data_IF_548338775672
#
_entry.id   IF_548338775672
#
_cell.length_a   1.000
_cell.length_b   1.000
_cell.length_c   1.000
_cell.angle_alpha   90.00
_cell.angle_beta   90.00
_cell.angle_gamma   90.00
#
_symmetry.space_group_name_H-M   'P 1'
#
loop_
_entity.id
_entity.type
_entity.pdbx_description
1 polymer ?
#
# COMPACT_ATOMS: atom_id res chain seq x y z
N UNK A 1 73.39 36.40 -31.20
CA UNK A 1 73.15 35.93 -30.28
C UNK A 1 72.52 37.23 -29.22
N UNK A 2 71.24 36.13 -28.67
CA UNK A 2 69.99 37.00 -27.61
C UNK A 2 69.36 37.51 -28.52
N UNK A 3 68.15 37.24 -28.73
CA UNK A 3 66.63 37.42 -29.81
C UNK A 3 66.33 38.19 -28.19
N UNK A 4 65.61 39.28 -28.39
CA UNK A 4 64.34 39.76 -28.10
C UNK A 4 62.73 39.72 -28.09
N UNK A 5 61.94 38.84 -27.79
CA UNK A 5 60.55 38.53 -27.80
C UNK A 5 59.59 39.98 -27.92
N UNK A 6 58.67 39.82 -28.65
CA UNK A 6 57.66 40.83 -28.69
C UNK A 6 56.08 40.38 -27.98
N UNK A 7 56.18 41.49 -27.30
CA UNK A 7 55.01 41.33 -26.15
C UNK A 7 53.58 40.79 -27.33
N UNK A 8 52.51 39.96 -26.99
CA UNK A 8 51.21 39.91 -27.81
C UNK A 8 50.14 40.93 -26.65
N UNK A 9 49.22 41.01 -27.30
CA UNK A 9 47.97 41.92 -26.52
C UNK A 9 47.20 41.04 -25.91
N UNK A 10 47.04 40.51 -24.75
CA UNK A 10 46.42 39.81 -23.42
C UNK A 10 44.61 39.52 -24.19
N UNK A 11 44.33 38.26 -24.45
CA UNK A 11 42.90 37.78 -24.98
C UNK A 11 42.17 37.67 -24.04
N UNK A 12 41.04 38.80 -23.98
CA UNK A 12 39.46 39.08 -23.54
C UNK A 12 39.15 37.70 -23.17
N UNK A 13 39.31 37.17 -21.95
CA UNK A 13 38.31 36.38 -20.80
C UNK A 13 36.72 36.33 -21.50
N UNK A 14 36.37 35.18 -21.85
CA UNK A 14 34.59 35.21 -22.13
C UNK A 14 34.02 35.14 -20.10
N UNK A 15 33.02 36.50 -20.47
CA UNK A 15 32.56 36.97 -19.62
C UNK A 15 31.99 35.80 -18.56
N UNK A 16 31.90 35.45 -17.25
CA UNK A 16 31.31 34.33 -16.57
C UNK A 16 29.66 35.18 -16.60
N UNK A 17 28.92 34.06 -17.61
CA UNK A 17 27.29 34.66 -16.88
C UNK A 17 27.04 34.45 -15.50
N UNK A 18 26.23 35.55 -14.69
CA UNK A 18 26.12 35.56 -13.29
C UNK A 18 25.02 34.44 -13.41
N UNK A 19 25.03 33.84 -12.31
CA UNK A 19 24.14 32.34 -11.84
C UNK A 19 22.44 33.30 -11.49
N UNK A 20 21.59 32.83 -12.37
CA UNK A 20 20.06 33.58 -12.77
C UNK A 20 19.56 33.19 -11.04
N UNK A 21 19.35 34.14 -10.55
CA UNK A 21 18.72 34.53 -9.49
C UNK A 21 16.87 34.47 -9.63
N UNK A 22 16.11 33.43 -8.90
CA UNK A 22 15.17 33.06 -8.46
C UNK A 22 14.38 33.90 -7.77
N UNK A 23 13.53 34.46 -7.55
CA UNK A 23 12.97 35.31 -6.13
C UNK A 23 12.08 34.10 -5.37
N UNK A 24 11.19 33.02 -6.49
CA UNK A 24 10.63 32.12 -5.30
C UNK A 24 11.04 30.25 -6.11
N UNK A 25 10.68 29.68 -5.31
CA UNK A 25 10.55 28.06 -6.10
C UNK A 25 9.37 28.04 -7.12
N UNK A 26 8.56 28.81 -6.86
CA UNK A 26 7.27 29.09 -8.19
C UNK A 26 8.57 29.43 -9.48
N UNK A 27 8.88 30.59 -9.43
CA UNK A 27 9.81 31.23 -10.57
C UNK A 27 10.55 30.34 -11.38
N UNK A 28 11.39 29.61 -10.60
CA UNK A 28 12.81 28.55 -10.71
C UNK A 28 11.71 27.63 -11.59
N UNK A 29 10.38 26.62 -10.99
CA UNK A 29 9.89 25.99 -11.57
C UNK A 29 9.54 26.58 -13.03
N UNK A 30 8.64 27.92 -13.09
CA UNK A 30 8.53 28.38 -14.62
C UNK A 30 9.27 28.68 -15.38
N UNK A 31 10.31 28.61 -14.78
CA UNK A 31 11.31 29.21 -15.95
C UNK A 31 12.14 27.72 -16.09
N UNK A 32 12.08 26.86 -15.70
CA UNK A 32 12.36 25.51 -16.02
C UNK A 32 11.61 24.44 -16.83
N UNK A 33 9.80 25.31 -16.69
CA UNK A 33 8.94 24.28 -17.31
C UNK A 33 9.22 24.94 -18.58
N UNK A 34 9.39 26.31 -18.84
CA UNK A 34 9.53 27.19 -20.46
C UNK A 34 10.60 26.40 -21.20
N UNK A 35 12.06 26.33 -20.44
CA UNK A 35 12.80 25.74 -21.45
C UNK A 35 13.01 24.04 -21.82
N UNK A 36 12.22 23.54 -20.90
CA UNK A 36 12.21 22.34 -21.09
C UNK A 36 11.45 22.06 -22.37
N UNK A 37 9.53 23.20 -22.31
CA UNK A 37 8.49 22.70 -23.24
C UNK A 37 9.30 23.01 -24.56
N UNK A 38 9.80 24.47 -24.77
CA UNK A 38 11.04 24.62 -26.06
C UNK A 38 11.86 23.34 -26.69
N UNK A 39 12.57 22.83 -25.20
CA UNK A 39 13.59 21.80 -26.14
C UNK A 39 12.33 20.90 -26.61
N UNK A 40 11.74 20.57 -25.77
CA UNK A 40 10.82 18.75 -26.09
C UNK A 40 10.12 19.38 -27.62
N UNK A 41 10.05 20.77 -27.97
CA UNK A 41 8.99 20.65 -29.21
C UNK A 41 10.12 20.54 -30.25
N UNK A 42 10.96 21.24 -30.04
CA UNK A 42 12.11 21.47 -30.67
C UNK A 42 12.50 20.01 -31.39
N UNK A 43 12.99 19.24 -30.80
CA UNK A 43 13.34 17.55 -30.69
C UNK A 43 12.08 16.93 -31.39
N UNK A 44 10.75 17.12 -31.28
CA UNK A 44 9.41 16.60 -31.69
C UNK A 44 9.35 17.05 -33.23
N UNK A 45 9.97 17.95 -33.48
CA UNK A 45 10.16 18.50 -35.11
C UNK A 45 10.63 17.42 -36.29
N UNK A 46 10.22 17.05 -37.50
CA UNK A 46 10.44 16.57 -38.47
C UNK A 46 11.86 16.59 -38.68
N UNK A 47 13.07 15.68 -39.31
CA UNK A 47 14.22 16.36 -39.01
C UNK A 47 15.14 16.73 -38.14
N UNK A 48 14.92 16.64 -37.04
CA UNK A 48 15.46 16.91 -35.95
C UNK A 48 16.42 16.09 -35.36
N UNK A 49 17.81 16.15 -34.85
CA UNK A 49 18.33 14.99 -34.03
C UNK A 49 17.47 14.27 -32.93
N UNK A 50 17.23 13.24 -33.21
CA UNK A 50 16.51 12.42 -32.13
C UNK A 50 17.81 11.59 -31.36
N UNK A 51 17.60 11.85 -29.74
CA UNK A 51 18.20 11.48 -28.76
C UNK A 51 16.92 10.71 -27.88
N UNK A 52 16.67 9.22 -27.75
CA UNK A 52 15.50 8.79 -26.93
C UNK A 52 15.80 8.85 -25.51
N UNK A 53 17.12 9.40 -25.15
CA UNK A 53 17.76 9.21 -24.17
C UNK A 53 17.30 11.00 -23.35
N UNK A 54 17.44 11.69 -24.10
CA UNK A 54 17.47 13.41 -24.04
C UNK A 54 15.66 13.44 -23.60
N UNK A 55 15.26 13.07 -24.99
CA UNK A 55 13.64 12.92 -24.89
C UNK A 55 13.28 12.60 -23.51
N UNK A 56 13.06 11.23 -23.19
CA UNK A 56 12.92 10.73 -22.14
C UNK A 56 13.19 11.41 -20.64
N UNK A 57 14.26 12.15 -21.01
CA UNK A 57 14.94 12.82 -19.73
C UNK A 57 14.02 14.20 -19.36
N UNK A 58 13.53 14.97 -20.54
CA UNK A 58 13.05 15.88 -20.74
C UNK A 58 11.62 15.72 -20.36
N UNK A 59 11.16 14.78 -20.61
CA UNK A 59 9.79 14.20 -20.19
C UNK A 59 9.04 13.81 -18.83
N UNK A 60 10.32 13.80 -17.94
CA UNK A 60 9.89 12.79 -16.94
C UNK A 60 10.67 14.51 -16.13
N UNK A 61 11.60 15.74 -16.64
CA UNK A 61 11.76 16.78 -16.25
C UNK A 61 10.43 17.79 -16.47
N UNK A 62 9.62 17.18 -17.07
CA UNK A 62 8.15 18.22 -17.54
C UNK A 62 7.17 17.28 -16.80
N UNK A 63 7.35 16.21 -16.30
CA UNK A 63 5.98 15.94 -15.54
C UNK A 63 6.38 16.03 -14.22
N UNK A 64 7.61 15.99 -13.79
CA UNK A 64 8.08 16.52 -12.67
C UNK A 64 7.53 18.16 -12.25
N UNK A 65 7.32 18.77 -12.69
CA UNK A 65 7.81 20.59 -13.21
C UNK A 65 6.04 20.71 -13.37
N UNK A 66 5.02 19.50 -13.56
CA UNK A 66 4.00 20.21 -13.37
C UNK A 66 3.37 19.46 -12.26
N UNK A 67 3.74 18.11 -11.46
CA UNK A 67 3.23 17.58 -10.38
C UNK A 67 3.97 18.52 -9.29
N UNK A 68 4.73 19.58 -9.64
CA UNK A 68 4.99 20.22 -8.44
C UNK A 68 4.01 21.93 -8.37
N UNK A 69 3.81 22.11 -9.39
CA UNK A 69 3.06 23.37 -9.99
C UNK A 69 1.56 22.58 -9.83
N UNK A 70 0.99 21.94 -9.77
CA UNK A 70 0.15 21.03 -9.72
C UNK A 70 -0.32 21.08 -8.09
N UNK A 71 1.08 20.96 -7.31
CA UNK A 71 1.23 20.68 -5.65
C UNK A 71 0.87 21.75 -4.83
N UNK A 72 1.18 23.18 -5.48
CA UNK A 72 1.22 24.38 -4.80
C UNK A 72 0.09 25.02 -5.60
N UNK A 73 -1.27 24.60 -6.23
CA UNK A 73 -2.15 25.22 -6.77
C UNK A 73 -1.75 25.98 -7.70
N UNK A 74 -0.33 26.47 -8.44
CA UNK A 74 -0.18 27.12 -9.46
C UNK A 74 -0.36 26.63 -11.00
N UNK A 75 -0.67 27.52 -11.65
CA UNK A 75 -1.00 27.20 -12.96
C UNK A 75 0.15 27.97 -13.89
N UNK A 76 0.78 27.12 -14.53
CA UNK A 76 2.22 28.34 -14.99
C UNK A 76 1.29 28.95 -16.23
N UNK A 77 2.06 29.80 -16.70
CA UNK A 77 1.92 30.68 -18.17
C UNK A 77 2.31 29.42 -19.39
N UNK A 78 2.88 28.70 -18.99
CA UNK A 78 3.17 27.96 -20.92
C UNK A 78 2.06 26.81 -20.69
N UNK A 79 1.10 26.85 -19.78
CA UNK A 79 0.30 25.42 -19.61
C UNK A 79 -0.59 25.11 -21.10
N UNK A 80 -0.85 26.54 -21.59
CA UNK A 80 -1.71 26.27 -23.02
C UNK A 80 -0.91 25.80 -23.71
N UNK A 81 0.73 25.59 -23.78
CA UNK A 81 1.34 25.14 -24.87
C UNK A 81 1.45 23.34 -24.44
N UNK A 82 0.57 23.09 -23.28
CA UNK A 82 1.12 21.53 -23.14
C UNK A 82 0.33 20.65 -24.02
N UNK A 83 -1.39 21.14 -24.09
CA UNK A 83 -1.76 19.86 -24.69
C UNK A 83 -1.49 19.51 -26.83
N UNK A 84 -0.70 20.62 -27.48
CA UNK A 84 -0.13 20.78 -28.46
C UNK A 84 1.10 19.68 -28.52
N UNK A 85 1.67 19.72 -27.05
CA UNK A 85 3.07 19.05 -27.17
C UNK A 85 2.96 17.55 -26.50
N UNK A 86 1.98 17.55 -25.61
CA UNK A 86 1.16 16.24 -25.32
C UNK A 86 0.67 15.61 -26.32
N UNK A 87 0.30 15.75 -27.39
CA UNK A 87 0.45 15.63 -28.97
C UNK A 87 1.26 14.61 -29.38
N UNK A 88 1.71 15.76 -29.78
CA UNK A 88 3.14 15.43 -30.14
C UNK A 88 4.34 14.00 -29.59
N UNK A 89 4.69 14.37 -28.54
CA UNK A 89 4.74 13.03 -27.72
C UNK A 89 4.45 11.75 -28.06
N UNK A 90 2.69 11.93 -27.88
CA UNK A 90 2.06 10.39 -28.17
C UNK A 90 2.09 9.94 -29.36
N UNK A 91 2.81 10.88 -30.57
CA UNK A 91 2.84 10.77 -31.62
C UNK A 91 4.22 9.38 -31.40
N UNK A 92 5.01 9.56 -30.58
CA UNK A 92 6.14 8.33 -30.58
C UNK A 92 5.79 7.14 -29.70
N UNK A 93 4.78 7.35 -28.88
CA UNK A 93 4.31 5.72 -28.31
C UNK A 93 4.65 4.39 -28.85
N UNK A 94 4.90 4.45 -30.02
CA UNK A 94 5.00 2.62 -30.62
C UNK A 94 6.72 2.54 -30.59
N UNK A 95 7.70 3.49 -30.05
CA UNK A 95 8.62 3.36 -29.24
C UNK A 95 8.78 2.79 -27.85
N UNK A 96 8.58 1.34 -27.43
CA UNK A 96 8.66 0.88 -26.36
C UNK A 96 10.00 1.22 -24.93
N UNK A 97 10.65 1.94 -26.08
CA UNK A 97 12.21 2.67 -24.78
C UNK A 97 11.63 4.09 -24.18
N UNK A 98 10.82 4.90 -24.71
CA UNK A 98 10.06 6.37 -24.87
C UNK A 98 8.60 5.92 -24.05
N UNK A 99 8.36 4.59 -24.38
CA UNK A 99 6.82 4.43 -23.28
C UNK A 99 6.57 4.67 -22.12
N UNK A 100 7.61 4.71 -20.86
CA UNK A 100 7.71 4.93 -19.70
C UNK A 100 7.86 6.22 -19.02
N UNK A 101 8.46 7.05 -20.42
CA UNK A 101 8.45 8.47 -20.01
C UNK A 101 7.04 8.77 -20.53
N UNK A 102 6.91 9.05 -21.86
CA UNK A 102 5.27 9.27 -22.32
C UNK A 102 4.13 8.74 -21.20
N UNK A 103 4.21 7.76 -20.85
CA UNK A 103 3.04 7.04 -19.54
C UNK A 103 3.56 8.55 -18.16
N UNK A 104 4.24 8.46 -17.90
CA UNK A 104 4.73 9.30 -16.74
C UNK A 104 4.43 10.80 -16.79
N UNK A 105 4.21 11.80 -18.26
CA UNK A 105 4.13 12.73 -18.83
C UNK A 105 2.14 12.79 -18.68
N UNK A 106 1.77 11.84 -19.23
CA UNK A 106 0.50 11.75 -19.52
C UNK A 106 -0.26 11.82 -18.21
N UNK A 107 0.34 10.51 -17.28
CA UNK A 107 -0.01 10.69 -15.97
C UNK A 107 -0.07 12.57 -15.64
N UNK A 108 0.94 13.02 -15.28
CA UNK A 108 0.97 14.67 -14.41
C UNK A 108 -0.26 15.18 -15.31
N UNK A 109 -0.10 15.15 -16.46
CA UNK A 109 -1.17 16.12 -17.19
C UNK A 109 -2.36 15.59 -17.17
N UNK A 110 -2.73 14.52 -17.44
CA UNK A 110 -4.02 14.06 -16.27
C UNK A 110 -4.50 14.92 -15.96
N UNK A 111 -3.61 14.65 -14.48
CA UNK A 111 -3.83 15.50 -13.74
C UNK A 111 -4.36 16.79 -13.58
N UNK A 112 -3.44 17.57 -14.22
CA UNK A 112 -3.66 18.99 -14.69
C UNK A 112 -5.08 19.35 -15.72
N UNK A 113 -5.64 18.14 -16.07
CA UNK A 113 -6.84 18.09 -16.73
C UNK A 113 -7.69 18.48 -15.41
N UNK A 114 -7.84 17.49 -14.61
CA UNK A 114 -8.80 17.60 -13.44
C UNK A 114 -9.06 18.53 -12.52
N UNK A 115 -7.70 19.72 -12.56
CA UNK A 115 -7.60 20.64 -12.14
C UNK A 115 -8.19 21.86 -12.99
N UNK A 116 -8.23 21.91 -13.87
CA UNK A 116 -8.80 22.71 -14.51
C UNK A 116 -7.89 24.05 -15.80
N UNK A 117 -6.23 22.47 -15.93
CA UNK A 117 -5.84 23.80 -16.49
C UNK A 117 -5.95 24.36 -17.79
N UNK A 118 -6.68 23.24 -18.43
CA UNK A 118 -6.81 23.03 -20.06
C UNK A 118 -8.41 23.98 -20.42
N UNK A 119 -8.79 24.00 -21.49
CA UNK A 119 -9.77 23.97 -22.08
C UNK A 119 -10.70 22.67 -22.61
N UNK A 120 -11.88 22.56 -21.88
CA UNK A 120 -12.69 21.49 -22.45
C UNK A 120 -11.77 20.67 -23.20
N UNK A 121 -12.00 21.06 -24.83
CA UNK A 121 -11.63 20.23 -25.81
C UNK A 121 -10.00 19.60 -25.88
N UNK A 122 -9.65 20.24 -25.24
CA UNK A 122 -7.91 20.17 -24.89
C UNK A 122 -7.84 19.26 -23.61
N UNK A 123 -8.38 18.84 -22.38
CA UNK A 123 -9.26 18.34 -21.75
C UNK A 123 -8.80 17.03 -22.37
N UNK A 124 -10.09 16.92 -22.93
CA UNK A 124 -10.63 15.56 -23.34
C UNK A 124 -9.63 14.65 -24.26
N UNK A 125 -8.86 15.71 -25.13
CA UNK A 125 -8.13 14.98 -25.63
C UNK A 125 -6.94 14.40 -25.17
N UNK A 126 -6.45 15.21 -24.44
CA UNK A 126 -5.32 14.61 -23.03
C UNK A 126 -5.71 13.28 -22.28
N UNK A 127 -7.02 13.37 -21.65
CA UNK A 127 -7.37 12.27 -21.38
C UNK A 127 -7.72 11.15 -21.82
N UNK A 128 -8.37 11.06 -23.50
CA UNK A 128 -8.24 10.01 -24.37
C UNK A 128 -6.55 9.16 -24.34
N UNK A 129 -5.80 10.32 -24.97
CA UNK A 129 -4.16 9.89 -25.07
C UNK A 129 -3.90 9.06 -23.83
N UNK A 130 -4.49 9.59 -22.78
CA UNK A 130 -3.90 8.66 -21.27
C UNK A 130 -4.26 7.62 -21.32
N UNK A 131 -5.86 7.57 -21.46
CA UNK A 131 -6.50 6.20 -21.00
C UNK A 131 -5.75 5.27 -22.55
N UNK A 132 -6.16 5.54 -23.85
CA UNK A 132 -5.16 4.71 -24.71
C UNK A 132 -4.17 4.58 -24.14
N UNK A 133 -3.19 4.85 -23.55
CA UNK A 133 -1.78 4.57 -23.26
C UNK A 133 -1.61 3.89 -22.09
N UNK A 134 -2.92 4.05 -20.81
CA UNK A 134 -3.27 3.42 -19.66
C UNK A 134 -3.66 1.83 -20.17
N UNK A 135 -4.14 1.64 -21.11
CA UNK A 135 -4.96 0.55 -21.93
C UNK A 135 -3.67 -0.03 -22.64
N UNK A 136 -2.71 0.47 -22.67
CA UNK A 136 -1.84 -0.49 -23.58
C UNK A 136 -0.87 -1.20 -23.18
N UNK A 137 -0.53 -0.74 -21.61
CA UNK A 137 -0.02 -0.99 -20.21
C UNK A 137 -0.66 -2.27 -19.84
N UNK A 138 -1.69 -1.81 -19.02
CA UNK A 138 -2.34 -2.58 -18.64
C UNK A 138 -3.49 -3.57 -18.71
N UNK A 139 -3.28 -4.67 -18.35
CA UNK A 139 -4.38 -5.99 -18.93
C UNK A 139 -5.77 -5.46 -18.92
N UNK A 140 -5.70 -5.53 -17.42
CA UNK A 140 -7.53 -4.68 -17.45
C UNK A 140 -7.32 -3.73 -16.76
N UNK A 141 -8.32 -2.87 -17.49
CA UNK A 141 -9.20 -1.89 -17.23
C UNK A 141 -9.78 -1.88 -15.75
N UNK A 142 -9.17 -1.07 -14.50
CA UNK A 142 -9.46 -0.88 -13.12
C UNK A 142 -10.60 -0.32 -13.35
N UNK A 143 -11.94 -0.71 -13.84
CA UNK A 143 -12.98 -0.48 -13.45
C UNK A 143 -13.62 -1.28 -12.54
N UNK A 144 -14.52 -0.52 -11.59
CA UNK A 144 -14.91 -1.28 -10.40
C UNK A 144 -16.16 -1.98 -10.32
N UNK A 145 -16.32 -2.78 -12.02
CA UNK A 145 -17.41 -4.17 -11.68
C UNK A 145 -17.65 -4.78 -11.33
N UNK A 146 -18.13 -5.34 -10.03
CA UNK A 146 -18.24 -6.82 -9.06
C UNK A 146 -17.69 -6.91 -8.50
N UNK A 147 -19.18 -6.68 -7.36
CA UNK A 147 -19.17 -6.85 -5.59
C UNK A 147 -17.94 -6.98 -4.76
N UNK A 148 -17.97 -5.99 -4.37
CA UNK A 148 -17.59 -5.58 -2.69
C UNK A 148 -16.99 -4.28 -3.06
N UNK A 149 -17.77 -3.17 -2.30
CA UNK A 149 -17.27 -2.04 -1.90
C UNK A 149 -15.77 -2.44 -1.34
N UNK A 150 -14.63 -1.67 -1.70
CA UNK A 150 -13.70 -1.54 -1.23
C UNK A 150 -13.67 -1.41 0.37
N UNK A 151 -14.31 0.08 1.02
CA UNK A 151 -14.32 -0.03 1.59
C UNK A 151 -15.11 -0.98 3.02
N UNK A 152 -16.02 -2.04 2.15
CA UNK A 152 -16.12 -3.02 3.29
C UNK A 152 -15.92 -3.87 3.20
N UNK A 153 -14.78 -4.29 2.61
CA UNK A 153 -14.09 -5.11 2.92
C UNK A 153 -12.29 -4.95 3.62
N UNK A 154 -12.37 -3.60 4.17
CA UNK A 154 -11.35 -2.87 4.54
C UNK A 154 -11.91 -2.93 6.60
N UNK A 155 -13.29 -2.51 5.93
CA UNK A 155 -14.29 -2.76 7.52
C UNK A 155 -14.57 -3.80 8.02
N UNK A 156 -14.42 -5.32 7.16
CA UNK A 156 -14.45 -5.86 7.78
C UNK A 156 -13.09 -7.02 8.17
N UNK A 157 -12.06 -6.43 7.81
CA UNK A 157 -10.50 -7.29 8.23
C UNK A 157 -9.77 -6.63 8.91
N UNK A 158 -9.94 -5.08 9.27
CA UNK A 158 -9.49 -4.91 10.60
C UNK A 158 -9.71 -4.85 11.77
N UNK A 159 -11.33 -4.94 11.95
CA UNK A 159 -11.76 -5.22 13.55
C UNK A 159 -11.14 -6.80 13.70
N UNK A 160 -11.19 -7.94 12.85
CA UNK A 160 -10.57 -9.07 12.97
C UNK A 160 -8.89 -9.67 12.85
N UNK A 161 -8.54 -9.07 11.94
CA UNK A 161 -6.68 -8.83 12.06
C UNK A 161 -5.48 -8.02 12.42
N UNK A 162 -6.43 -6.52 12.63
CA UNK A 162 -5.88 -5.46 12.80
C UNK A 162 -5.97 -4.51 13.86
N UNK A 163 -6.75 -5.45 14.90
CA UNK A 163 -7.68 -4.60 15.58
C UNK A 163 -7.14 -3.04 16.60
N UNK A 164 -5.88 -3.06 16.23
CA UNK A 164 -4.72 -1.70 16.54
C UNK A 164 -4.84 -0.34 15.86
N UNK A 165 -5.01 -0.83 14.71
CA UNK A 165 -5.22 0.06 13.65
C UNK A 165 -6.80 0.91 13.33
N UNK A 166 -6.88 1.67 12.73
CA UNK A 166 -8.01 2.99 12.90
C UNK A 166 -7.82 3.22 11.43
N UNK A 167 -8.67 3.02 10.79
CA UNK A 167 -9.13 2.99 9.25
C UNK A 167 -9.29 4.78 9.63
N UNK A 168 -8.90 5.62 8.73
CA UNK A 168 -9.77 7.27 8.54
C UNK A 168 -9.70 7.64 7.21
N UNK A 169 -9.60 7.42 6.22
CA UNK A 169 -9.44 7.34 4.37
C UNK A 169 -8.54 6.52 3.63
N UNK A 170 -9.63 6.34 2.43
CA UNK A 170 -9.17 5.61 1.32
C UNK A 170 -8.55 6.52 0.34
N UNK A 171 -7.62 6.07 -0.03
CA UNK A 171 -6.37 7.17 -1.00
C UNK A 171 -6.99 6.47 -2.74
N UNK A 172 -6.53 5.17 -2.68
CA UNK A 172 -7.00 4.70 -4.23
C UNK A 172 -7.34 3.35 -3.45
N UNK A 173 -8.02 2.43 -4.53
CA UNK A 173 -8.25 1.40 -4.69
C UNK A 173 -8.38 0.67 -5.58
N UNK A 174 -7.98 -0.41 -6.22
CA UNK A 174 -8.09 -1.41 -7.24
C UNK A 174 -8.47 -3.01 -7.38
N UNK A 175 -9.29 -4.00 -7.94
CA UNK A 175 -9.04 -5.17 -8.29
C UNK A 175 -8.34 -5.59 -8.80
N UNK A 176 -7.48 -6.52 -8.53
CA UNK A 176 -7.11 -7.78 -9.14
C UNK A 176 -7.48 -8.95 -9.38
N UNK A 177 -8.41 -9.74 -10.82
CA UNK A 177 -8.52 -10.33 -10.98
C UNK A 177 -7.38 -12.26 -10.98
N UNK A 178 -8.20 -13.23 -10.68
CA UNK A 178 -6.90 -14.49 -10.86
C UNK A 178 -6.16 -14.25 -12.42
N UNK A 179 -5.27 -14.79 -12.28
CA UNK A 179 -4.54 -14.68 -13.67
C UNK A 179 -3.13 -14.03 -13.44
N UNK A 180 -2.47 -13.57 -14.55
CA UNK A 180 -1.34 -12.37 -14.87
C UNK A 180 -2.11 -11.38 -15.05
N UNK A 181 -1.63 -10.32 -13.95
CA UNK A 181 -2.01 -9.17 -14.53
C UNK A 181 -1.42 -8.08 -14.04
N UNK A 182 -1.04 -7.02 -14.94
CA UNK A 182 -0.14 -6.03 -14.96
C UNK A 182 -1.20 -4.73 -14.73
N UNK A 183 -1.58 -4.00 -13.55
CA UNK A 183 -2.18 -3.05 -12.58
C UNK A 183 -1.37 -2.38 -12.20
N UNK A 184 -1.79 -0.66 -12.85
CA UNK A 184 -0.98 0.59 -12.16
C UNK A 184 -2.05 1.58 -12.11
N UNK A 185 -1.99 2.21 -10.81
CA UNK A 185 -3.00 3.51 -10.83
C UNK A 185 -2.10 4.61 -10.26
N UNK A 186 -2.47 5.94 -10.63
CA UNK A 186 -1.89 6.97 -9.73
C UNK A 186 -2.88 7.71 -8.99
N UNK A 187 -2.34 7.88 -8.23
CA UNK A 187 -2.89 8.88 -6.87
C UNK A 187 -2.64 9.87 -6.55
N UNK A 188 -2.66 11.25 -6.03
CA UNK A 188 -2.32 12.55 -4.97
C UNK A 188 -2.15 12.13 -4.25
N UNK A 189 -1.13 12.70 -3.36
CA UNK A 189 -0.75 13.48 -2.33
C UNK A 189 -0.81 14.85 -1.71
N UNK A 190 -1.37 15.42 -0.41
CA UNK A 190 -1.08 16.79 -0.71
C UNK A 190 -0.42 17.00 0.26
N UNK A 191 0.26 17.97 0.04
CA UNK A 191 1.26 18.77 1.52
C UNK A 191 1.29 18.86 2.81
N UNK A 192 -0.68 18.55 2.80
CA UNK A 192 -0.73 18.97 4.46
C UNK A 192 -1.21 18.01 5.20
N UNK A 193 -0.80 17.50 5.47
CA UNK A 193 -0.84 15.81 6.02
C UNK A 193 -0.71 15.96 7.54
N UNK A 194 -1.54 15.37 8.18
CA UNK A 194 -1.55 15.13 9.43
C UNK A 194 -0.46 14.56 10.11
N UNK A 195 0.77 14.45 11.46
CA UNK A 195 1.78 14.14 11.40
C UNK A 195 1.55 12.55 11.71
N UNK A 196 0.73 12.28 12.23
CA UNK A 196 0.10 10.54 12.84
C UNK A 196 -0.57 9.61 12.23
N UNK A 197 -0.58 10.39 11.14
CA UNK A 197 -1.35 9.41 9.84
C UNK A 197 -0.72 8.56 8.96
N UNK A 198 -0.51 7.22 8.87
CA UNK A 198 0.90 6.68 7.99
C UNK A 198 0.00 6.14 6.72
N UNK A 199 0.34 6.39 5.79
CA UNK A 199 -0.31 5.96 4.55
C UNK A 199 0.03 3.71 4.75
N UNK A 200 -0.56 2.89 4.07
CA UNK A 200 -0.38 1.97 4.52
C UNK A 200 -0.88 1.19 3.17
N UNK A 201 -0.47 0.41 2.19
CA UNK A 201 -0.60 -0.65 1.23
C UNK A 201 -1.56 -1.95 2.18
N UNK A 202 -2.47 -1.99 1.61
CA UNK A 202 -3.51 -3.55 1.88
C UNK A 202 -2.85 -4.19 0.84
N UNK A 203 -3.76 -5.40 1.02
CA UNK A 203 -3.58 -6.73 0.38
C UNK A 203 -4.26 -7.68 0.52
N UNK A 204 -5.27 -7.78 0.51
CA UNK A 204 -6.32 -8.56 0.41
C UNK A 204 -6.89 -9.29 -0.16
N UNK A 205 -6.76 -10.48 -0.28
CA UNK A 205 -7.41 -12.06 -0.77
C UNK A 205 -9.13 -12.22 -0.78
N UNK A 206 -10.12 -11.90 -1.64
CA UNK A 206 -11.45 -11.62 -1.21
C UNK A 206 -12.36 -12.59 -1.17
N UNK A 207 -11.76 -13.59 -1.77
CA UNK A 207 -12.56 -15.00 -1.82
C UNK A 207 -12.44 -15.94 0.07
N UNK A 208 -11.52 -15.59 0.39
CA UNK A 208 -11.60 -15.96 2.03
C UNK A 208 -11.04 -14.70 3.26
N UNK A 209 -11.68 -14.19 3.54
CA UNK A 209 -11.94 -12.95 4.43
C UNK A 209 -12.00 -13.55 5.96
N UNK A 210 -13.03 -15.00 6.04
CA UNK A 210 -13.06 -15.61 7.25
C UNK A 210 -11.47 -16.02 7.99
N UNK A 211 -10.27 -16.04 7.08
CA UNK A 211 -9.35 -16.22 8.04
C UNK A 211 -7.76 -15.52 7.71
N UNK A 212 -6.78 -15.55 8.31
CA UNK A 212 -6.29 -15.15 8.20
C UNK A 212 -5.30 -15.12 6.95
N UNK A 213 -5.32 -15.72 5.74
CA UNK A 213 -4.99 -16.19 4.66
C UNK A 213 -5.46 -15.11 3.63
N UNK A 214 -6.20 -14.36 4.40
CA UNK A 214 -6.54 -13.54 3.04
C UNK A 214 -5.26 -12.36 3.35
N UNK A 215 -4.95 -12.11 4.46
CA UNK A 215 -4.07 -10.39 4.39
C UNK A 215 -2.29 -11.63 3.82
N UNK A 216 -2.51 -12.40 3.69
CA UNK A 216 -0.63 -13.07 2.67
C UNK A 216 -0.99 -12.07 1.34
N UNK A 217 0.63 -12.13 1.35
CA UNK A 217 0.93 -11.43 -0.24
C UNK A 217 0.97 -12.59 -1.06
N UNK A 218 0.16 -11.99 -2.45
CA UNK A 218 0.25 -12.95 -3.35
C UNK A 218 2.05 -13.16 -3.62
N UNK A 219 2.37 -14.58 -3.95
CA UNK A 219 3.52 -14.98 -3.86
C UNK A 219 4.84 -14.43 -5.07
N UNK A 220 3.87 -14.45 -6.07
CA UNK A 220 4.04 -13.98 -7.42
C UNK A 220 3.92 -12.98 -8.34
N UNK A 221 3.70 -12.13 -7.36
CA UNK A 221 3.61 -10.95 -7.69
C UNK A 221 4.12 -9.57 -6.85
N UNK A 222 4.97 -8.28 -7.81
CA UNK A 222 5.62 -7.56 -6.99
C UNK A 222 4.86 -6.00 -7.22
N UNK A 223 4.76 -5.69 -6.03
CA UNK A 223 3.88 -4.69 -5.62
C UNK A 223 5.05 -3.15 -5.62
N UNK A 224 4.61 -1.88 -6.45
CA UNK A 224 6.12 -1.04 -6.45
C UNK A 224 5.45 0.21 -6.85
N UNK A 225 6.00 1.30 -5.77
CA UNK A 225 5.64 2.50 -5.53
C UNK A 225 6.14 3.10 -6.20
N UNK A 226 6.16 4.06 -7.68
CA UNK A 226 6.99 5.28 -8.23
C UNK A 226 8.05 4.39 -8.58
N UNK A 227 7.74 2.89 -8.76
CA UNK A 227 8.98 2.24 -9.50
C UNK A 227 10.07 1.49 -8.74
N UNK A 228 10.12 1.83 -7.58
CA UNK A 228 10.24 0.65 -6.15
C UNK A 228 9.34 0.10 -5.73
N UNK A 229 10.04 -1.24 -5.66
CA UNK A 229 9.53 -2.86 -4.64
C UNK A 229 9.38 -2.25 -3.74
N UNK A 230 8.25 -2.58 -2.91
CA UNK A 230 7.81 -2.55 -1.59
C UNK A 230 7.81 -3.45 -1.30
N UNK A 231 9.14 -3.33 0.39
CA UNK A 231 9.51 -3.98 0.74
C UNK A 231 8.72 -5.71 1.21
N UNK A 232 9.10 -6.95 1.24
CA UNK A 232 8.29 -8.00 1.19
C UNK A 232 7.02 -7.97 0.23
N UNK A 233 6.88 -7.35 0.17
CA UNK A 233 5.83 -7.41 -1.45
C UNK A 233 6.46 -7.81 -2.86
N UNK A 234 7.48 -8.41 -3.14
CA UNK A 234 7.77 -8.05 -4.23
C UNK A 234 8.03 -10.03 -4.34
N UNK A 235 8.01 -10.63 -5.83
CA UNK A 235 7.83 -11.87 -5.94
C UNK A 235 9.72 -12.25 -5.55
N UNK A 236 10.51 -11.61 -5.61
CA UNK A 236 11.95 -11.60 -5.52
C UNK A 236 11.90 -12.15 -4.24
N UNK A 237 11.44 -11.34 -2.99
CA UNK A 237 11.72 -11.68 -1.90
C UNK A 237 10.38 -11.50 -1.35
N UNK A 238 9.07 -12.92 -1.30
CA UNK A 238 8.17 -12.76 -0.82
C UNK A 238 7.93 -12.97 0.49
N UNK A 239 7.51 -12.42 1.08
CA UNK A 239 7.05 -12.83 2.70
C UNK A 239 5.96 -13.96 2.55
N UNK A 240 6.05 -14.92 2.99
CA UNK A 240 5.00 -16.17 2.98
C UNK A 240 3.51 -16.62 3.90
N UNK A 241 3.76 -15.26 4.83
CA UNK A 241 2.99 -15.56 6.01
C UNK A 241 1.74 -14.17 5.80
N UNK A 242 0.61 -14.56 6.05
CA UNK A 242 -0.18 -13.23 6.94
C UNK A 242 0.62 -12.08 7.01
N UNK A 243 0.32 -11.10 6.65
CA UNK A 243 1.18 -9.72 7.01
C UNK A 243 -0.03 -8.54 7.32
N UNK A 244 1.15 -7.58 8.14
CA UNK A 244 0.82 -6.67 7.95
C UNK A 244 0.11 -5.36 7.29
N UNK A 245 -0.25 -4.59 6.91
CA UNK A 245 -0.90 -3.29 5.95
C UNK A 245 0.84 -2.80 5.90
N UNK A 246 1.40 -2.55 4.97
CA UNK A 246 3.17 -2.26 4.69
C UNK A 246 3.04 -0.78 4.80
N UNK A 247 3.53 0.45 5.47
CA UNK A 247 3.88 1.90 5.68
C UNK A 247 4.62 2.17 3.88
N UNK A 248 4.21 2.56 3.64
CA UNK A 248 5.14 2.87 2.27
C UNK A 248 4.63 4.61 2.07
N UNK A 249 4.23 5.09 4.03
CA UNK A 249 4.54 6.65 4.02
C UNK A 249 6.28 6.99 2.95
N UNK A 250 7.39 6.54 3.33
CA UNK A 250 8.49 7.25 3.38
C UNK A 250 9.16 6.95 1.74
N UNK A 251 7.93 6.51 0.59
CA UNK A 251 8.42 6.10 -0.61
C UNK A 251 7.31 6.95 -1.60
N UNK A 252 6.67 8.23 -0.85
CA UNK A 252 5.83 9.00 -1.29
C UNK A 252 6.29 10.18 -2.00
N UNK A 253 6.16 10.36 -2.72
CA UNK A 253 6.17 12.41 -2.65
C UNK A 253 5.12 12.92 -3.16
N UNK A 254 5.18 14.37 -2.45
CA UNK A 254 4.19 15.40 -2.94
C UNK A 254 3.65 15.48 -4.01
N UNK A 255 2.11 15.50 -4.42
CA UNK A 255 1.83 15.45 -5.54
C UNK A 255 1.75 14.10 -5.91
N UNK A 256 1.32 13.63 -7.61
CA UNK A 256 1.04 12.66 -8.24
C UNK A 256 2.28 11.51 -7.90
N UNK A 257 1.62 10.45 -7.28
CA UNK A 257 2.30 8.85 -7.20
C UNK A 257 1.75 8.07 -8.11
N UNK A 258 2.39 6.93 -8.28
CA UNK A 258 2.01 5.60 -9.05
C UNK A 258 2.15 4.44 -8.32
N UNK A 259 1.10 3.27 -7.85
CA UNK A 259 1.35 2.28 -7.72
C UNK A 259 1.31 1.12 -8.99
N UNK A 260 2.03 -0.24 -8.74
CA UNK A 260 2.15 -1.02 -9.68
C UNK A 260 1.72 -2.11 -8.94
N UNK A 261 1.17 -3.41 -9.44
CA UNK A 261 1.13 -4.52 -9.07
C UNK A 261 1.12 -5.49 -10.43
N UNK A 262 2.41 -6.19 -10.54
CA UNK A 262 2.58 -6.96 -11.59
C UNK A 262 3.02 -8.52 -11.06
N UNK A 263 1.78 -9.21 -12.02
CA UNK A 263 2.77 -10.79 -11.80
C UNK A 263 0.90 -11.59 -11.54
N UNK A 264 1.33 -13.15 -11.12
CA UNK A 264 0.23 -13.94 -11.30
C UNK A 264 -0.64 -14.10 -9.53
N UNK A 265 -1.76 -13.46 -9.77
CA UNK A 265 -2.82 -13.36 -8.57
C UNK A 265 -3.08 -14.96 -8.83
N UNK A 266 -3.38 -15.65 -7.60
CA UNK A 266 -4.00 -16.68 -7.56
C UNK A 266 -5.67 -17.18 -7.24
N UNK A 267 -6.15 -15.37 -7.39
CA UNK A 267 -7.49 -15.57 -6.43
C UNK A 267 -7.35 -13.78 -6.68
N UNK A 268 -8.68 -13.60 -6.10
CA UNK A 268 -9.42 -12.04 -6.69
C UNK A 268 -8.89 -11.56 -5.31
N UNK A 269 -7.79 -10.35 -5.50
CA UNK A 269 -7.45 -9.77 -4.52
C UNK A 269 -7.49 -7.70 -4.64
N UNK A 270 -8.51 -7.34 -3.01
CA UNK A 270 -7.99 -6.13 -3.08
C UNK A 270 -6.59 -5.47 -3.01
N UNK A 271 -6.43 -4.08 -3.82
CA UNK A 271 -5.18 -3.64 -3.39
C UNK A 271 -5.39 -2.51 -2.87
N UNK A 272 -5.58 -1.61 -1.80
CA UNK A 272 -5.71 -0.74 -1.55
C UNK A 272 -5.14 0.61 -0.51
N UNK A 273 -4.15 1.79 -1.18
CA UNK A 273 -3.61 2.68 0.06
C UNK A 273 -4.84 3.50 0.92
N UNK A 274 -4.56 3.16 1.49
CA UNK A 274 -5.52 4.45 2.70
C UNK A 274 -4.61 4.56 4.10
N UNK A 275 -5.04 6.00 4.71
CA UNK A 275 -4.25 6.58 5.61
C UNK A 275 -5.26 5.81 7.09
N UNK A 276 -3.92 5.59 7.60
CA UNK A 276 -3.70 5.11 8.59
C UNK A 276 -3.60 5.45 10.13
N UNK A 277 -4.18 5.45 11.34
CA UNK A 277 -3.77 6.01 12.33
C UNK A 277 -3.76 4.64 13.91
N UNK A 278 -2.93 4.38 14.61
CA UNK A 278 -2.93 3.57 16.01
C UNK A 278 -3.88 4.19 16.53
N UNK A 279 -4.71 3.48 17.31
CA UNK A 279 -5.62 3.41 18.29
C UNK A 279 -4.19 3.72 19.70
N UNK A 280 -5.27 4.85 20.56
CA UNK A 280 -4.10 5.82 21.13
C UNK A 280 -4.46 4.67 22.61
N UNK A 281 -5.86 4.38 22.77
CA UNK A 281 -5.96 3.41 23.70
C UNK A 281 -6.77 2.26 22.82
N UNK A 282 -6.47 1.18 22.84
CA UNK A 282 -7.04 -0.26 22.07
C UNK A 282 -7.50 -0.66 23.89
N UNK A 283 -9.01 -0.70 24.14
CA UNK A 283 -9.32 -1.35 24.71
C UNK A 283 -10.30 -2.91 24.23
N UNK A 284 -10.19 -3.84 24.73
CA UNK A 284 -9.96 -4.84 24.36
C UNK A 284 -11.62 -5.25 23.83
N UNK A 285 -12.42 -5.91 22.95
CA UNK A 285 -13.62 -5.82 22.91
C UNK A 285 -14.34 -6.79 24.20
N UNK A 286 -15.28 -6.24 24.09
CA UNK A 286 -16.01 -7.34 25.41
C UNK A 286 -16.01 -9.02 24.70
N UNK A 287 -15.60 -9.81 25.60
CA UNK A 287 -15.10 -10.71 24.78
C UNK A 287 -16.34 -11.61 25.29
N UNK A 288 -16.99 -12.85 24.49
CA UNK A 288 -17.88 -13.34 24.57
C UNK A 288 -17.48 -14.22 25.87
N UNK A 289 -18.47 -15.56 26.76
CA UNK A 289 -17.76 -16.29 26.87
C UNK A 289 -18.13 -17.91 25.81
N UNK A 290 -17.02 -18.74 26.06
CA UNK A 290 -16.93 -19.53 25.68
C UNK A 290 -18.07 -20.68 25.59
N UNK A 291 -18.86 -20.73 25.26
CA UNK A 291 -20.00 -21.60 25.22
C UNK A 291 -19.09 -23.29 24.72
N UNK A 292 -19.10 -24.11 25.80
CA UNK A 292 -18.84 -25.46 25.09
C UNK A 292 -19.74 -25.93 24.41
N UNK A 293 -19.56 -26.46 23.14
CA UNK A 293 -20.68 -27.36 22.65
C UNK A 293 -21.36 -28.34 23.30
N UNK A 294 -22.62 -28.13 23.74
CA UNK A 294 -23.11 -29.17 24.38
C UNK A 294 -23.11 -30.45 23.87
N UNK A 295 -22.52 -31.43 24.41
CA UNK A 295 -22.20 -32.79 23.69
C UNK A 295 -23.75 -33.44 24.34
N UNK A 296 -24.29 -32.96 23.15
CA UNK A 296 -25.68 -33.82 22.90
C UNK A 296 -25.21 -35.19 23.08
N UNK A 297 -25.68 -36.09 24.22
CA UNK A 297 -25.30 -37.07 24.94
C UNK A 297 -24.78 -38.03 24.01
N UNK A 298 -23.46 -38.59 23.64
CA UNK A 298 -22.60 -39.07 23.20
C UNK A 298 -23.38 -40.11 23.66
N UNK A 299 -23.79 -41.60 22.73
CA UNK A 299 -24.36 -42.90 22.90
C UNK A 299 -24.16 -43.35 24.36
N UNK A 300 -25.05 -43.71 25.19
CA UNK A 300 -25.36 -44.12 26.19
C UNK A 300 -24.42 -45.05 26.57
N UNK A 301 -23.80 -45.71 25.42
CA UNK A 301 -22.75 -47.16 25.75
C UNK A 301 -21.08 -47.11 25.23
N UNK A 302 -20.63 -45.83 25.47
CA UNK A 302 -18.88 -45.97 25.25
C UNK A 302 -18.59 -45.57 26.79
N UNK A 303 -18.04 -46.88 27.44
CA UNK A 303 -17.52 -46.88 28.59
C UNK A 303 -16.20 -46.32 28.65
N UNK A 304 -16.23 -44.94 28.26
CA UNK A 304 -14.47 -44.50 28.42
C UNK A 304 -14.74 -43.77 29.21
N UNK A 305 -14.45 -44.12 30.95
CA UNK A 305 -14.31 -43.00 31.91
C UNK A 305 -13.16 -42.03 31.49
N UNK A 306 -13.12 -41.23 30.92
CA UNK A 306 -12.37 -40.01 30.48
C UNK A 306 -11.94 -39.60 32.22
N UNK A 307 -10.47 -39.69 32.58
CA UNK A 307 -9.73 -39.58 33.76
C UNK A 307 -9.45 -37.92 34.06
N UNK A 308 -9.28 -37.86 35.08
CA UNK A 308 -9.32 -36.68 35.30
C UNK A 308 -7.68 -35.66 34.34
N UNK A 309 -8.13 -34.76 33.54
CA UNK A 309 -7.21 -33.96 33.14
C UNK A 309 -6.53 -32.85 33.90
N UNK A 310 -5.90 -32.55 34.07
CA UNK A 310 -4.77 -31.55 34.69
C UNK A 310 -4.42 -30.58 34.05
N UNK A 311 -5.09 -29.30 33.85
CA UNK A 311 -4.76 -27.73 32.42
C UNK A 311 -4.23 -27.29 33.15
N UNK A 312 -3.33 -26.67 32.35
CA UNK A 312 -2.25 -25.19 33.28
C UNK A 312 -2.38 -24.03 33.23
N UNK A 313 -1.93 -23.42 34.45
CA UNK A 313 -2.81 -22.02 34.36
C UNK A 313 -1.46 -21.06 33.68
N UNK A 314 -0.71 -21.65 33.22
CA UNK A 314 0.31 -20.97 32.34
C UNK A 314 -0.16 -21.05 30.65
N UNK A 315 0.28 -19.90 30.34
CA UNK A 315 -0.06 -19.21 28.84
C UNK A 315 0.93 -20.42 28.23
N UNK A 316 0.57 -21.09 27.29
CA UNK A 316 1.56 -22.22 26.23
C UNK A 316 2.52 -21.23 25.20
N UNK A 317 2.43 -19.83 25.35
CA UNK A 317 3.56 -19.22 24.48
C UNK A 317 4.12 -18.90 25.02
N UNK A 318 3.84 -17.55 26.56
CA UNK A 318 4.75 -17.42 27.13
C UNK A 318 5.35 -17.78 28.58
N UNK A 319 4.89 -18.73 28.68
CA UNK A 319 5.16 -19.50 29.80
C UNK A 319 4.92 -19.17 31.39
N UNK A 320 4.38 -18.15 31.33
CA UNK A 320 3.52 -16.53 31.96
C UNK A 320 2.30 -17.52 32.56
N UNK A 321 1.86 -17.16 33.75
CA UNK A 321 0.41 -17.10 34.52
C UNK A 321 -0.34 -16.12 33.63
N UNK A 322 -1.67 -16.96 33.31
CA UNK A 322 -2.82 -16.51 32.10
C UNK A 322 -3.30 -15.30 33.15
N UNK A 323 -3.46 -14.39 32.88
CA UNK A 323 -4.39 -13.10 33.46
C UNK A 323 -5.51 -13.18 32.38
N UNK A 324 -6.03 -13.21 31.19
CA UNK A 324 -7.66 -13.21 30.53
C UNK A 324 -7.49 -14.21 30.19
N UNK A 325 -8.16 -15.72 30.87
CA UNK A 325 -8.09 -16.75 30.38
C UNK A 325 -8.78 -17.27 28.17
N UNK A 326 -8.32 -16.55 27.08
CA UNK A 326 -9.18 -16.96 25.79
C UNK A 326 -8.84 -18.23 25.22
N UNK A 327 -9.66 -18.47 24.46
CA UNK A 327 -9.53 -19.42 23.05
C UNK A 327 -10.39 -19.23 21.96
N UNK A 328 -10.34 -19.65 21.09
CA UNK A 328 -11.23 -19.29 19.52
C UNK A 328 -12.48 -20.05 20.18
N UNK A 329 -14.00 -19.31 19.46
CA UNK A 329 -15.21 -20.25 19.68
C UNK A 329 -15.28 -21.37 19.19
N UNK A 330 -14.50 -21.35 18.59
CA UNK A 330 -14.38 -23.06 17.52
C UNK A 330 -13.89 -24.02 18.21
N UNK A 331 -12.52 -23.22 19.05
CA UNK A 331 -11.38 -24.53 19.87
C UNK A 331 -12.35 -25.45 20.96
N UNK A 332 -12.24 -26.33 20.63
CA UNK A 332 -12.40 -28.01 21.23
C UNK A 332 -12.01 -28.32 22.42
N UNK A 333 -11.06 -27.32 22.24
CA UNK A 333 -9.85 -28.04 23.99
C UNK A 333 -10.07 -27.06 24.97
N UNK A 334 -9.40 -27.70 26.32
CA UNK A 334 -9.92 -26.80 27.47
C UNK A 334 -8.78 -26.02 27.79
N UNK A 335 -7.49 -26.12 27.25
CA UNK A 335 -6.28 -25.04 27.96
C UNK A 335 -6.62 -23.62 26.55
N UNK A 336 -6.43 -22.42 27.73
CA UNK A 336 -6.96 -21.15 26.75
C UNK A 336 -5.18 -20.58 26.75
N UNK A 337 -5.05 -19.54 26.34
CA UNK A 337 -3.91 -18.86 26.43
C UNK A 337 -3.91 -17.44 27.03
N UNK A 338 -2.95 -16.76 27.13
CA UNK A 338 -3.36 -15.37 27.28
C UNK A 338 -4.22 -14.59 26.52
N UNK A 339 -4.99 -13.85 26.66
CA UNK A 339 -5.08 -12.29 25.61
C UNK A 339 -4.26 -11.57 25.17
N UNK A 340 -3.56 -10.94 26.25
CA UNK A 340 -2.75 -9.70 26.17
C UNK A 340 -1.03 -10.24 25.24
N UNK A 341 -0.80 -11.91 25.41
CA UNK A 341 0.56 -12.51 24.83
C UNK A 341 -0.22 -12.28 23.75
N UNK A 342 -1.26 -13.12 23.52
CA UNK A 342 -1.83 -13.70 21.72
C UNK A 342 -2.03 -11.81 20.89
N UNK A 343 -2.44 -11.55 21.69
CA UNK A 343 -2.71 -9.39 20.69
C UNK A 343 -1.31 -9.20 20.38
N UNK A 344 -0.76 -9.22 21.42
CA UNK A 344 0.92 -8.78 21.10
C UNK A 344 1.44 -9.49 20.20
N UNK A 345 1.95 -11.04 20.09
CA UNK A 345 2.46 -11.21 18.89
C UNK A 345 1.67 -11.53 18.05
N UNK A 346 0.29 -10.75 17.50
CA UNK A 346 -0.80 -11.23 16.32
C UNK A 346 0.00 -9.61 16.25
N UNK A 347 0.42 -8.76 16.87
CA UNK A 347 0.50 -7.46 15.96
C UNK A 347 2.34 -7.05 15.95
N UNK A 348 3.01 -8.23 15.80
CA UNK A 348 3.91 -8.28 14.75
C UNK A 348 3.97 -9.33 13.89
N UNK A 349 3.59 -10.57 13.53
CA UNK A 349 3.36 -11.66 13.13
C UNK A 349 1.90 -12.09 12.95
N UNK A 350 1.00 -11.46 12.48
CA UNK A 350 -0.32 -11.95 12.34
C UNK A 350 -0.79 -13.42 11.66
N UNK A 351 -0.16 -14.13 12.59
CA UNK A 351 -0.59 -15.73 11.84
C UNK A 351 -2.11 -15.96 12.47
N UNK A 352 -2.53 -15.55 13.41
CA UNK A 352 -4.00 -15.76 13.90
C UNK A 352 -4.38 -17.55 14.15
N UNK A 353 -3.72 -18.22 14.58
CA UNK A 353 -4.13 -19.28 15.17
C UNK A 353 -3.67 -19.08 16.54
N UNK A 354 -4.77 -20.05 17.21
CA UNK A 354 -4.70 -21.05 18.52
C UNK A 354 -3.11 -21.60 18.40
N UNK A 355 -2.68 -21.55 19.19
CA UNK A 355 -1.69 -22.49 19.91
C UNK A 355 -1.60 -23.87 20.04
N UNK A 356 -2.83 -24.01 20.76
CA UNK A 356 -2.91 -25.37 21.29
C UNK A 356 -3.59 -26.43 19.89
N UNK A 357 -5.18 -25.49 18.86
CA UNK A 357 -5.01 -26.82 17.90
C UNK A 357 -4.63 -25.87 16.67
N UNK A 358 -4.21 -24.85 16.16
CA UNK A 358 -3.63 -24.77 14.87
C UNK A 358 -5.22 -23.89 14.23
N UNK A 359 -6.12 -24.01 14.67
CA UNK A 359 -7.40 -23.72 13.96
C UNK A 359 -7.22 -21.77 14.02
N UNK A 360 -7.78 -21.55 12.95
CA UNK A 360 -7.75 -20.00 12.81
C UNK A 360 -8.49 -19.67 13.93
N UNK A 361 -7.91 -18.12 14.20
CA UNK A 361 -8.98 -17.17 15.08
C UNK A 361 -8.73 -15.82 14.94
N UNK A 362 -9.74 -15.30 14.46
CA UNK A 362 -9.10 -13.77 14.45
C UNK A 362 -9.54 -12.96 15.85
N UNK A 363 -9.34 -11.82 15.74
CA UNK A 363 -9.68 -10.96 17.30
C UNK A 363 -11.75 -10.60 17.68
N UNK A 364 -12.04 -10.94 16.45
CA UNK A 364 -13.65 -11.07 17.36
C UNK A 364 -13.90 -12.43 17.32
N UNK A 365 -13.12 -12.92 17.22
CA UNK A 365 -13.77 -15.13 17.40
C UNK A 365 -13.10 -15.62 19.16
N UNK A 366 -12.26 -14.67 19.48
CA UNK A 366 -12.17 -14.71 20.85
C UNK A 366 -12.97 -14.44 21.98
N UNK A 367 -12.79 -15.93 22.96
CA UNK A 367 -14.00 -16.05 24.19
C UNK A 367 -12.94 -16.36 25.44
N UNK A 368 -13.63 -15.89 26.40
CA UNK A 368 -13.34 -15.80 27.49
C UNK A 368 -13.68 -17.32 28.47
N UNK A 369 -12.77 -17.83 28.95
CA UNK A 369 -13.12 -18.95 29.16
C UNK A 369 -13.43 -18.50 31.23
N UNK A 370 -14.85 -19.11 31.43
CA UNK A 370 -15.04 -18.51 32.82
C UNK A 370 -14.77 -19.23 33.59
N UNK A 371 -14.41 -20.52 32.90
CA UNK A 371 -14.07 -21.64 34.01
C UNK A 371 -12.50 -21.49 34.76
N UNK A 372 -11.70 -21.31 33.56
CA UNK A 372 -10.37 -21.15 34.10
C UNK A 372 -9.86 -19.57 34.49
N UNK A 373 -10.81 -18.85 34.10
CA UNK A 373 -11.14 -17.40 35.14
C UNK A 373 -11.18 -17.54 36.40
N UNK A 374 -12.22 -17.94 36.73
CA UNK A 374 -12.55 -18.69 38.00
C UNK A 374 -11.62 -19.48 38.41
N UNK A 375 -10.95 -20.24 38.34
CA UNK A 375 -9.63 -21.25 38.58
C UNK A 375 -8.07 -20.53 39.08
N UNK A 376 -8.15 -19.11 38.02
CA UNK A 376 -6.89 -18.24 38.27
C UNK A 376 -6.71 -17.25 39.11
N UNK A 377 -8.32 -17.13 39.63
CA UNK A 377 -9.06 -16.18 41.04
C UNK A 377 -8.34 -17.06 42.07
N UNK A 378 -8.78 -18.12 41.78
CA UNK A 378 -9.29 -18.93 43.61
C UNK A 378 -7.66 -19.73 43.70
N UNK A 379 -6.52 -19.68 43.12
CA UNK A 379 -5.46 -20.67 42.72
C UNK A 379 -4.00 -19.82 42.95
N UNK A 380 -3.95 -18.74 43.97
CA UNK A 380 -3.14 -17.46 43.48
C UNK A 380 -1.40 -18.49 43.56
N UNK A 381 -1.18 -19.87 43.72
CA UNK A 381 -0.03 -20.36 43.60
C UNK A 381 0.22 -21.81 42.60
N UNK A 382 -1.22 -21.87 42.53
CA UNK A 382 -1.37 -23.80 41.74
C UNK A 382 -0.63 -23.28 40.21
N UNK A 383 0.23 -24.21 39.75
CA UNK A 383 0.45 -23.96 37.92
C UNK A 383 -0.65 -24.73 37.49
N UNK A 384 -1.89 -25.85 37.82
CA UNK A 384 -2.59 -26.39 36.97
C UNK A 384 -4.23 -26.51 37.91
N UNK A 385 -4.86 -27.01 37.21
CA UNK A 385 -6.01 -27.10 37.81
C UNK A 385 -6.49 -28.27 36.84
N UNK A 386 -7.57 -29.03 37.63
CA UNK A 386 -7.97 -30.65 37.36
C UNK A 386 -9.70 -29.81 37.05
N UNK A 387 -10.01 -30.30 35.74
CA UNK A 387 -11.05 -30.08 35.41
C UNK A 387 -11.77 -31.39 35.75
N UNK A 388 -12.48 -30.88 37.01
CA UNK A 388 -13.69 -31.95 37.62
C UNK A 388 -14.83 -31.74 36.67
N UNK A 389 -15.45 -32.94 36.36
CA UNK A 389 -17.02 -32.73 35.71
C UNK A 389 -17.77 -31.85 36.10
N UNK A 390 -18.03 -30.26 35.59
CA UNK A 390 -19.39 -29.73 35.55
C UNK A 390 -20.11 -30.31 35.42
N UNK A 391 -20.86 -31.45 35.78
CA UNK A 391 -21.79 -32.33 35.61
C UNK A 391 -23.15 -30.96 35.95
#
# INVERSE_FOLDING_TARGET
MTSAIPHHPAATSPSSASPLQFSSASEANSFRLKAIVERLTFICRVGARFDPFEFSSLCFALARGVDYALTITDVPAIAHRLPSLIKQTYERRNNSALQPAIMMLSVSTKNACKYGWFHTADADEILRIANELFDSFCMTRSVLMGLANPLDVILKIIPRFYPQLKFCSMIVSFEAKPGYEVLMTDFQIPRNQPPQEKIRLFVVQTDNLETSSCIITPPQVSFLINGKGVERRTNVSPDIGPQLPTDITKMLKYGTNIIQSIGYFSGTYLIALAYISKLTAFSAPPLKDHVEPVITAADADSEIVEGASRITLNCPFSFKRIKTPVKGHLCKHHQCFDYDNFMEMNSRNPSWRCPSCHQHVSCIDLCIDRNMAKANIRRGGKRCFQCCHLC
#
